data_IF_374749466788
#
_entry.id   IF_374749466788
#
_cell.length_a   1.000
_cell.length_b   1.000
_cell.length_c   1.000
_cell.angle_alpha   90.00
_cell.angle_beta   90.00
_cell.angle_gamma   90.00
#
_symmetry.space_group_name_H-M   'P 1'
#
loop_
_entity.id
_entity.type
_entity.pdbx_description
1 polymer ?
#
# COMPACT_ATOMS: atom_id res chain seq x y z
N UNK A 1 46.34 2.92 30.25
CA UNK A 1 47.38 2.15 30.88
C UNK A 1 47.37 1.09 29.58
N UNK A 2 47.88 0.65 28.39
CA UNK A 2 48.23 0.16 27.30
C UNK A 2 49.46 -0.80 26.95
N UNK A 3 49.49 -1.95 27.39
CA UNK A 3 48.61 -3.28 27.88
C UNK A 3 49.27 -3.07 29.41
N UNK A 4 48.67 -4.00 30.23
CA UNK A 4 49.23 -4.38 31.77
C UNK A 4 50.43 -5.02 31.91
N UNK A 5 49.97 -6.41 30.84
CA UNK A 5 51.04 -7.33 30.37
C UNK A 5 52.82 -6.79 30.27
N UNK A 6 52.61 -5.54 29.92
CA UNK A 6 53.87 -4.51 28.94
C UNK A 6 54.38 -4.20 30.31
N UNK A 7 53.48 -4.04 31.43
CA UNK A 7 54.08 -2.94 32.52
C UNK A 7 54.90 -4.01 33.85
N UNK A 8 54.09 -5.70 33.06
CA UNK A 8 54.44 -6.15 34.74
C UNK A 8 54.95 -7.63 34.00
N UNK A 9 55.56 -7.82 32.18
CA UNK A 9 56.35 -8.85 31.51
C UNK A 9 57.39 -9.61 32.77
N UNK A 10 57.98 -8.67 33.53
CA UNK A 10 59.19 -9.09 34.43
C UNK A 10 58.71 -9.33 35.57
N UNK A 11 57.66 -9.86 35.94
CA UNK A 11 57.08 -10.37 37.30
C UNK A 11 56.49 -12.05 36.91
N UNK A 12 57.51 -12.98 37.58
CA UNK A 12 57.30 -14.17 37.28
C UNK A 12 55.70 -15.27 38.18
N UNK A 13 56.12 -14.06 39.04
CA UNK A 13 55.01 -14.85 40.44
C UNK A 13 53.39 -13.86 40.56
N UNK A 14 52.24 -14.71 40.35
CA UNK A 14 51.54 -13.96 39.99
C UNK A 14 50.97 -13.69 41.69
N UNK A 15 51.34 -13.69 42.67
CA UNK A 15 50.90 -12.94 43.61
C UNK A 15 51.49 -12.03 44.17
N UNK A 16 52.61 -11.73 43.00
CA UNK A 16 53.24 -10.43 43.43
C UNK A 16 52.33 -9.47 42.26
N UNK A 17 52.38 -9.81 41.53
CA UNK A 17 51.51 -9.57 40.11
C UNK A 17 49.85 -8.52 40.94
N UNK A 18 49.53 -9.54 41.87
CA UNK A 18 48.26 -9.10 42.42
C UNK A 18 48.62 -7.93 43.50
N UNK A 19 49.64 -8.13 44.24
CA UNK A 19 49.67 -6.86 45.02
C UNK A 19 50.34 -5.98 43.86
N UNK A 20 51.22 -5.88 43.30
CA UNK A 20 51.45 -4.22 42.76
C UNK A 20 50.58 -4.27 41.57
N UNK A 21 49.18 -5.26 41.20
CA UNK A 21 47.88 -4.40 40.50
C UNK A 21 47.14 -3.47 41.48
N UNK A 22 46.95 -4.27 43.02
CA UNK A 22 46.02 -3.74 43.64
C UNK A 22 46.56 -2.33 43.84
N UNK A 23 48.28 -1.87 44.67
CA UNK A 23 48.90 -1.02 44.90
C UNK A 23 48.82 0.16 43.76
N UNK A 24 48.38 -0.55 42.66
CA UNK A 24 48.68 1.06 40.64
C UNK A 24 47.12 1.07 41.16
N UNK A 25 46.29 0.25 41.30
CA UNK A 25 44.25 0.71 41.18
C UNK A 25 44.40 1.18 42.67
N UNK A 26 44.90 1.09 43.76
CA UNK A 26 44.42 2.00 44.59
C UNK A 26 45.26 3.17 44.64
N UNK A 27 46.59 3.63 44.01
CA UNK A 27 46.93 4.76 43.81
C UNK A 27 46.50 5.88 42.55
N UNK A 28 45.78 5.03 41.68
CA UNK A 28 44.99 5.91 40.95
C UNK A 28 44.08 6.30 41.04
N UNK A 29 43.20 5.60 42.03
CA UNK A 29 41.81 5.98 43.27
C UNK A 29 42.46 7.20 44.17
N UNK A 30 43.03 7.01 44.68
CA UNK A 30 43.92 8.16 45.72
C UNK A 30 43.64 9.82 44.99
N UNK A 31 44.48 9.35 43.65
CA UNK A 31 44.74 10.30 42.76
C UNK A 31 43.41 11.27 41.67
N UNK A 32 42.25 10.10 42.11
CA UNK A 32 41.19 10.40 41.98
C UNK A 32 41.04 11.01 40.23
N UNK A 33 41.41 9.57 39.55
CA UNK A 33 41.26 9.58 38.38
C UNK A 33 40.56 8.59 37.48
N UNK A 34 39.89 8.87 36.63
CA UNK A 34 39.46 8.02 35.91
C UNK A 34 40.80 6.62 34.81
N UNK A 35 41.02 6.11 35.46
CA UNK A 35 41.70 5.23 34.33
C UNK A 35 41.36 3.93 33.67
N UNK A 36 41.69 4.25 32.31
CA UNK A 36 41.24 2.94 31.03
C UNK A 36 42.40 2.16 31.06
N UNK A 37 42.38 0.52 31.12
CA UNK A 37 43.52 -0.33 31.33
C UNK A 37 43.07 -1.44 30.29
N UNK A 38 44.23 -1.73 29.37
CA UNK A 38 43.86 -2.82 28.96
C UNK A 38 44.88 -3.74 29.11
N UNK A 39 43.98 -5.46 29.09
CA UNK A 39 44.80 -6.32 29.40
C UNK A 39 44.54 -7.61 28.04
N UNK A 40 45.30 -8.29 27.90
CA UNK A 40 44.99 -9.51 27.13
C UNK A 40 44.34 -10.70 27.74
N UNK A 41 43.85 -11.42 26.89
CA UNK A 41 42.86 -12.82 27.26
C UNK A 41 43.53 -13.69 27.69
N UNK A 42 42.89 -14.63 29.06
CA UNK A 42 43.75 -15.98 29.07
C UNK A 42 42.96 -17.09 28.37
N UNK A 43 43.67 -18.07 28.26
CA UNK A 43 42.79 -19.35 28.21
C UNK A 43 41.66 -19.77 28.90
N UNK A 44 41.52 -19.53 30.09
CA UNK A 44 40.13 -20.28 31.56
C UNK A 44 40.53 -18.68 31.59
N UNK A 45 40.31 -17.57 31.43
CA UNK A 45 40.00 -16.62 32.54
C UNK A 45 39.75 -15.27 32.02
N UNK A 46 39.13 -14.67 32.01
CA UNK A 46 38.68 -13.10 31.41
C UNK A 46 40.10 -12.20 30.93
N UNK A 47 41.17 -12.57 31.87
CA UNK A 47 42.19 -11.78 31.95
C UNK A 47 43.61 -13.25 31.74
N UNK A 48 44.32 -12.56 31.37
CA UNK A 48 45.67 -13.64 31.17
C UNK A 48 46.00 -14.49 32.26
N UNK A 49 45.63 -13.46 33.85
CA UNK A 49 46.00 -14.46 34.94
C UNK A 49 45.51 -14.50 35.87
N UNK A 50 43.53 -13.87 35.19
CA UNK A 50 42.14 -14.28 36.34
C UNK A 50 42.07 -12.98 37.69
N UNK A 51 43.19 -12.05 38.00
CA UNK A 51 43.71 -11.64 38.64
C UNK A 51 42.63 -10.53 38.67
N UNK A 52 43.39 -9.75 37.48
CA UNK A 52 42.63 -8.42 37.21
C UNK A 52 41.44 -8.03 37.50
N UNK A 53 40.56 -9.29 37.24
CA UNK A 53 39.04 -9.09 37.10
C UNK A 53 37.97 -9.15 38.81
N UNK A 54 39.09 -9.03 39.99
CA UNK A 54 38.71 -8.56 41.29
C UNK A 54 39.06 -7.97 41.84
N UNK A 55 40.40 -6.99 40.76
CA UNK A 55 40.76 -5.83 42.08
C UNK A 55 40.06 -4.85 40.75
N UNK A 56 39.78 -4.77 39.64
CA UNK A 56 39.15 -3.55 38.90
C UNK A 56 37.60 -3.09 39.67
N UNK A 57 37.05 -1.91 39.39
CA UNK A 57 35.74 -1.69 39.87
C UNK A 57 34.82 -1.94 38.38
N UNK A 58 35.41 -1.90 37.72
CA UNK A 58 34.55 -1.72 36.01
C UNK A 58 35.27 -3.29 35.30
N UNK A 59 34.57 -4.22 34.41
CA UNK A 59 35.71 -4.92 33.47
C UNK A 59 34.56 -5.09 32.25
N UNK A 60 35.09 -4.85 31.07
CA UNK A 60 34.61 -4.89 29.86
C UNK A 60 35.57 -5.33 29.59
N UNK A 61 34.83 -6.99 28.64
CA UNK A 61 35.33 -7.41 27.93
C UNK A 61 35.09 -7.09 26.51
N UNK A 62 36.47 -7.81 25.79
CA UNK A 62 36.26 -7.27 24.36
C UNK A 62 36.30 -8.76 23.54
N UNK A 63 35.23 -9.48 22.97
CA UNK A 63 35.71 -10.50 22.24
C UNK A 63 35.22 -10.53 20.78
N UNK A 64 36.22 -11.94 19.95
CA UNK A 64 36.53 -11.52 18.75
C UNK A 64 35.78 -13.16 17.99
N UNK A 65 34.81 -13.45 17.60
CA UNK A 65 34.46 -14.66 17.28
C UNK A 65 34.38 -14.93 15.60
N UNK A 66 34.86 -15.94 15.14
CA UNK A 66 34.97 -16.40 13.64
C UNK A 66 34.29 -17.77 13.73
N UNK A 67 32.81 -17.67 13.23
CA UNK A 67 32.02 -18.89 13.19
C UNK A 67 31.74 -18.89 11.55
N UNK A 68 31.44 -19.99 10.90
CA UNK A 68 31.12 -20.77 9.57
C UNK A 68 32.26 -18.79 8.93
N UNK A 69 33.13 -18.54 9.09
CA UNK A 69 33.95 -17.88 8.24
C UNK A 69 33.42 -16.20 8.36
N UNK A 70 32.40 -16.15 9.31
CA UNK A 70 32.18 -14.61 9.80
C UNK A 70 32.29 -14.05 11.33
N UNK A 71 33.30 -13.38 11.20
CA UNK A 71 34.13 -12.77 11.87
C UNK A 71 33.11 -11.57 12.50
N UNK A 72 32.88 -11.81 14.08
CA UNK A 72 31.81 -10.89 14.87
C UNK A 72 32.57 -10.26 16.08
N UNK A 73 32.71 -9.07 15.90
CA UNK A 73 33.15 -8.60 17.59
C UNK A 73 32.11 -7.92 18.31
N UNK A 74 32.21 -8.50 19.49
CA UNK A 74 31.47 -8.19 21.06
C UNK A 74 31.73 -7.63 22.24
N UNK A 75 31.26 -6.80 22.65
CA UNK A 75 31.37 -6.07 23.71
C UNK A 75 30.41 -6.63 24.74
N UNK A 76 31.30 -6.89 26.17
CA UNK A 76 30.51 -7.02 27.46
C UNK A 76 30.35 -6.75 28.65
N UNK A 77 29.82 -5.97 29.49
CA UNK A 77 30.45 -5.16 30.41
C UNK A 77 29.84 -6.59 31.81
N UNK A 78 31.00 -6.97 32.19
CA UNK A 78 30.83 -8.46 33.06
C UNK A 78 30.76 -7.83 34.56
N UNK A 79 31.29 -6.87 34.74
CA UNK A 79 31.07 -5.92 36.16
C UNK A 79 30.84 -4.59 35.98
N UNK A 80 30.01 -3.67 36.56
CA UNK A 80 30.33 -2.46 37.19
C UNK A 80 29.78 -2.11 38.75
N UNK A 81 31.00 -1.95 39.68
CA UNK A 81 30.91 -2.00 40.66
C UNK A 81 30.25 -0.69 40.87
N UNK A 82 28.75 -1.07 41.96
CA UNK A 82 28.28 0.77 42.32
C UNK A 82 27.03 1.05 41.23
N UNK A 83 26.84 0.47 40.11
CA UNK A 83 25.92 1.03 39.18
C UNK A 83 24.78 -0.32 38.34
N UNK A 84 23.75 -0.51 37.71
CA UNK A 84 23.50 -1.31 36.74
C UNK A 84 24.02 -0.91 35.39
N UNK A 85 24.45 -2.24 34.78
CA UNK A 85 24.85 -2.60 33.60
C UNK A 85 24.02 -3.64 33.11
N UNK A 86 24.03 -3.35 31.38
CA UNK A 86 23.91 -4.61 30.83
C UNK A 86 24.26 -5.52 30.80
N UNK A 87 23.62 -6.89 30.98
CA UNK A 87 24.44 -8.21 30.89
C UNK A 87 25.18 -9.11 29.78
N UNK A 88 23.90 -8.77 28.59
CA UNK A 88 23.62 -9.27 27.51
C UNK A 88 25.51 -9.04 26.83
N UNK A 89 25.74 -9.62 25.61
CA UNK A 89 26.83 -9.28 24.28
C UNK A 89 26.16 -8.11 23.61
N UNK A 90 27.34 -7.24 23.23
CA UNK A 90 26.70 -6.02 22.12
C UNK A 90 27.67 -6.00 21.49
N UNK A 91 27.35 -6.48 19.65
CA UNK A 91 27.96 -6.23 19.24
C UNK A 91 28.41 -4.32 18.39
N UNK A 92 30.12 -4.62 18.18
CA UNK A 92 30.46 -3.20 17.81
C UNK A 92 31.26 -2.93 16.77
N UNK A 93 30.97 -1.49 16.43
CA UNK A 93 31.81 -1.31 15.16
C UNK A 93 33.56 -0.70 15.34
N UNK A 94 34.54 -0.67 14.57
CA UNK A 94 35.24 -0.05 14.77
C UNK A 94 35.58 0.54 12.86
N UNK A 95 35.08 1.69 12.64
CA UNK A 95 35.41 2.41 11.37
C UNK A 95 36.04 3.84 11.72
N UNK A 96 35.98 4.06 10.40
CA UNK A 96 36.88 5.72 10.43
C UNK A 96 36.37 6.76 11.19
N UNK A 97 35.05 6.61 11.80
CA UNK A 97 34.32 7.48 13.41
C UNK A 97 35.21 6.68 14.36
N UNK A 98 35.48 6.02 14.27
CA UNK A 98 36.18 5.27 15.88
C UNK A 98 35.05 4.22 16.51
N UNK A 99 35.18 3.68 17.57
CA UNK A 99 34.58 2.40 18.19
C UNK A 99 33.05 2.75 18.64
N UNK A 100 31.83 2.66 17.98
CA UNK A 100 30.68 2.53 18.39
C UNK A 100 30.08 0.66 19.03
N UNK A 101 29.41 0.51 20.11
CA UNK A 101 28.66 -0.08 20.32
C UNK A 101 27.03 0.46 20.45
N UNK A 102 26.74 -0.66 19.51
CA UNK A 102 25.25 -0.37 19.58
C UNK A 102 24.55 -1.55 20.38
N UNK A 103 23.81 -0.31 21.01
CA UNK A 103 22.18 -0.91 22.15
C UNK A 103 21.58 -2.17 21.50
N UNK A 104 21.52 -3.11 22.41
CA UNK A 104 20.54 -4.03 22.46
C UNK A 104 19.23 -3.31 21.98
N UNK A 105 18.87 -3.33 21.52
CA UNK A 105 17.08 -2.69 21.22
C UNK A 105 16.45 -2.90 22.59
N UNK A 106 15.51 -2.08 22.72
CA UNK A 106 14.74 -1.69 23.73
C UNK A 106 14.10 -2.84 23.48
N UNK A 107 13.63 -3.97 23.83
CA UNK A 107 12.46 -5.01 23.78
C UNK A 107 11.13 -4.71 23.97
N UNK A 108 10.78 -3.47 24.37
CA UNK A 108 9.39 -2.78 25.24
C UNK A 108 8.56 -2.24 23.94
N UNK A 109 7.53 -3.00 24.05
CA UNK A 109 6.29 -2.83 22.98
C UNK A 109 5.92 -1.36 22.87
N UNK A 110 6.31 -0.23 23.77
CA UNK A 110 5.48 0.64 23.74
C UNK A 110 6.08 2.03 22.99
N UNK A 111 6.10 1.67 21.61
CA UNK A 111 6.28 2.97 20.57
C UNK A 111 4.63 3.49 20.48
N UNK A 112 4.94 4.52 20.41
CA UNK A 112 3.70 5.60 19.50
C UNK A 112 3.17 5.00 18.23
N UNK A 113 2.38 5.40 18.14
CA UNK A 113 1.75 4.98 16.63
C UNK A 113 1.33 5.91 16.14
N UNK A 114 0.86 6.09 14.49
CA UNK A 114 0.53 7.39 14.01
C UNK A 114 -0.77 6.65 13.00
N UNK A 115 -1.62 7.51 13.10
CA UNK A 115 -2.77 7.70 12.24
C UNK A 115 -2.67 8.46 10.64
N UNK A 116 -1.29 8.20 10.33
CA UNK A 116 -0.94 9.35 9.33
C UNK A 116 -1.21 8.31 8.10
N UNK A 117 -1.53 8.33 6.79
CA UNK A 117 -1.72 7.51 5.87
C UNK A 117 -0.37 8.59 5.03
N UNK A 118 0.08 7.25 4.19
CA UNK A 118 1.12 7.62 3.03
C UNK A 118 0.93 6.86 1.97
N UNK A 119 1.01 7.21 1.08
CA UNK A 119 0.71 6.61 -0.21
C UNK A 119 1.91 5.77 -1.18
N UNK A 120 1.44 4.54 -1.47
CA UNK A 120 2.26 3.15 -1.87
C UNK A 120 3.03 3.92 -2.96
N UNK A 121 2.48 4.82 -4.12
CA UNK A 121 3.33 5.38 -4.95
C UNK A 121 2.27 4.47 -6.06
N UNK A 122 1.51 3.79 -5.98
CA UNK A 122 0.61 3.31 -6.91
C UNK A 122 -1.10 3.73 -6.49
N UNK A 123 -1.76 4.04 -7.41
CA UNK A 123 -2.66 4.58 -7.06
C UNK A 123 -3.92 3.20 -6.48
N UNK A 124 -3.57 2.54 -7.23
CA UNK A 124 -4.60 1.24 -7.76
C UNK A 124 -4.45 0.72 -6.40
N UNK A 125 -3.17 0.41 -5.61
CA UNK A 125 -2.80 -0.28 -4.43
C UNK A 125 -3.33 0.25 -3.46
N UNK A 126 -3.36 1.91 -3.15
CA UNK A 126 -3.58 2.81 -2.22
C UNK A 126 -5.37 2.53 -2.25
N UNK A 127 -6.06 2.31 -3.70
CA UNK A 127 -7.17 2.07 -3.36
C UNK A 127 -7.60 0.42 -3.00
N UNK A 128 -6.67 -0.30 -2.94
CA UNK A 128 -7.04 -1.70 -2.33
C UNK A 128 -6.62 -1.65 -0.52
N UNK A 129 -5.98 -0.21 -0.39
CA UNK A 129 -5.69 0.18 0.40
C UNK A 129 -6.72 1.25 1.72
N UNK A 130 -7.83 1.03 1.22
CA UNK A 130 -9.27 1.95 1.42
C UNK A 130 -8.82 4.12 1.00
N UNK A 131 -7.80 3.69 -0.14
CA UNK A 131 -7.64 4.63 -1.25
C UNK A 131 -6.57 5.67 -0.36
N UNK A 132 -5.59 5.27 0.68
CA UNK A 132 -4.84 6.28 1.45
C UNK A 132 -3.58 5.61 1.72
N UNK A 133 -3.44 3.87 1.31
CA UNK A 133 -1.70 3.62 1.39
C UNK A 133 -1.79 3.14 2.76
N UNK A 134 -0.29 3.41 3.18
CA UNK A 134 0.07 2.44 4.25
C UNK A 134 0.10 3.69 5.76
N UNK A 135 0.07 3.12 6.42
CA UNK A 135 0.29 3.91 7.78
C UNK A 135 1.92 4.08 7.90
N UNK A 136 1.40 5.21 8.46
CA UNK A 136 3.27 5.79 9.00
C UNK A 136 3.62 5.19 10.45
N UNK A 137 5.15 4.64 10.07
CA UNK A 137 5.85 4.19 11.42
C UNK A 137 5.18 2.81 11.16
N UNK A 138 4.39 1.98 10.03
CA UNK A 138 4.05 0.52 9.67
C UNK A 138 4.89 -0.29 9.19
N UNK A 139 4.99 -1.43 9.24
CA UNK A 139 5.98 -2.59 8.31
C UNK A 139 4.93 -2.83 7.21
N UNK A 140 5.85 -3.36 5.75
CA UNK A 140 4.88 -3.76 4.72
C UNK A 140 5.92 -4.70 4.29
N UNK A 141 5.69 -5.60 3.99
CA UNK A 141 5.95 -7.12 3.19
C UNK A 141 5.51 -7.35 1.61
N UNK A 142 6.23 -7.52 1.13
CA UNK A 142 5.73 -8.05 -0.14
C UNK A 142 6.52 -8.86 -0.91
N UNK A 143 6.16 -9.96 -0.70
CA UNK A 143 6.54 -11.68 -1.27
C UNK A 143 6.12 -11.66 -2.47
N UNK A 144 6.86 -12.83 -2.94
CA UNK A 144 6.63 -13.44 -4.32
C UNK A 144 7.83 -14.16 -5.12
N UNK A 145 7.41 -15.13 -5.87
CA UNK A 145 8.30 -15.97 -7.07
C UNK A 145 9.73 -14.90 -7.19
N UNK A 146 10.61 -15.29 -8.09
CA UNK A 146 11.92 -14.31 -8.40
C UNK A 146 11.28 -14.02 -10.28
N UNK A 147 11.28 -12.12 -10.37
CA UNK A 147 10.76 -11.65 -11.20
C UNK A 147 9.51 -11.19 -11.31
N UNK A 148 8.97 -11.34 -10.27
CA UNK A 148 7.24 -10.75 -10.31
C UNK A 148 7.36 -9.33 -10.18
N UNK A 149 8.60 -8.46 -9.70
CA UNK A 149 8.12 -7.27 -9.30
C UNK A 149 7.86 -6.74 -8.30
N UNK A 150 8.71 -7.27 -7.04
CA UNK A 150 8.70 -6.85 -5.63
C UNK A 150 9.69 -5.72 -5.71
N UNK A 151 10.80 -5.80 -6.01
CA UNK A 151 11.75 -4.60 -6.15
C UNK A 151 11.11 -3.05 -6.73
N UNK A 152 10.05 -3.17 -7.98
CA UNK A 152 9.57 -2.60 -8.50
C UNK A 152 8.88 -1.77 -7.85
N UNK A 153 7.53 -2.33 -6.85
CA UNK A 153 6.58 -1.87 -6.02
C UNK A 153 7.67 -1.36 -4.87
N UNK A 154 8.73 -1.72 -4.21
CA UNK A 154 9.92 -0.57 -3.59
C UNK A 154 10.53 0.24 -4.28
N UNK A 155 10.44 0.43 -5.72
CA UNK A 155 10.89 1.70 -5.88
C UNK A 155 9.83 2.84 -6.12
N UNK A 156 8.61 2.40 -6.41
CA UNK A 156 7.60 3.35 -6.27
C UNK A 156 7.05 3.41 -5.37
N UNK A 157 7.47 3.08 -4.05
CA UNK A 157 7.34 3.25 -3.14
C UNK A 157 8.65 4.57 -2.23
N UNK A 158 9.58 4.13 -2.95
CA UNK A 158 10.83 5.29 -2.81
C UNK A 158 10.76 6.41 -3.48
N UNK A 159 10.41 6.75 -4.62
CA UNK A 159 10.15 7.50 -5.42
C UNK A 159 8.83 8.52 -4.75
N UNK A 160 7.46 7.49 -4.49
CA UNK A 160 6.49 8.28 -3.99
C UNK A 160 6.96 9.13 -2.86
N UNK A 161 7.35 8.60 -2.05
CA UNK A 161 8.28 9.83 -0.88
C UNK A 161 9.40 10.63 -1.11
N UNK A 162 10.06 10.10 -1.77
CA UNK A 162 11.01 11.38 -2.38
C UNK A 162 10.32 12.56 -2.76
N UNK A 163 9.27 12.42 -3.55
CA UNK A 163 8.18 13.57 -4.07
C UNK A 163 7.59 13.87 -3.08
N UNK A 164 7.41 13.30 -2.10
CA UNK A 164 6.58 14.44 -0.96
C UNK A 164 8.34 14.87 -0.03
N UNK A 165 9.32 14.44 -0.75
CA UNK A 165 10.46 15.59 0.05
C UNK A 165 10.83 14.47 1.89
N UNK A 166 10.42 13.65 1.41
CA UNK A 166 10.78 12.24 2.37
C UNK A 166 12.15 11.64 2.34
N UNK A 167 12.60 11.37 3.02
CA UNK A 167 14.09 10.66 2.88
C UNK A 167 14.30 9.27 2.78
N UNK A 168 14.66 8.67 2.27
CA UNK A 168 14.41 7.22 1.59
C UNK A 168 15.99 6.29 1.89
N UNK A 169 16.34 5.49 2.90
CA UNK A 169 17.14 4.75 2.87
C UNK A 169 16.85 3.49 2.52
N UNK A 170 17.67 2.66 1.40
CA UNK A 170 17.33 1.50 0.30
C UNK A 170 18.62 1.06 0.87
N UNK A 171 18.59 -0.35 1.15
CA UNK A 171 19.28 -1.49 1.54
C UNK A 171 18.97 -2.48 0.45
N UNK A 172 20.59 -2.22 -0.60
CA UNK A 172 20.13 -3.77 -1.94
C UNK A 172 21.03 -4.90 -1.36
N UNK A 173 20.33 -5.86 -1.17
CA UNK A 173 21.28 -7.21 -0.84
C UNK A 173 21.83 -8.02 -1.86
N UNK A 174 20.82 -8.17 -3.12
CA UNK A 174 21.30 -8.58 -4.66
C UNK A 174 21.62 -8.10 -5.24
N UNK A 175 21.32 -6.95 -5.78
CA UNK A 175 21.83 -5.56 -6.68
C UNK A 175 22.97 -4.69 -6.68
N UNK A 176 22.92 -4.04 -7.29
CA UNK A 176 24.21 -2.62 -6.90
C UNK A 176 23.03 -2.06 -7.54
N UNK A 177 23.52 -0.08 -6.53
CA UNK A 177 22.73 0.99 -6.70
C UNK A 177 22.70 1.10 -8.41
N UNK A 178 23.66 1.02 -9.00
CA UNK A 178 23.67 1.95 -10.11
C UNK A 178 23.04 0.32 -11.29
N UNK A 179 23.32 -0.71 -10.89
CA UNK A 179 22.64 -1.99 -11.93
C UNK A 179 20.30 -1.21 -11.48
N UNK A 180 20.44 -1.48 -10.01
CA UNK A 180 19.00 -1.11 -9.32
C UNK A 180 18.44 0.44 -10.58
N UNK A 181 19.33 1.24 -10.38
CA UNK A 181 18.32 2.26 -10.86
C UNK A 181 18.48 2.20 -12.29
N UNK A 182 19.34 1.77 -13.24
CA UNK A 182 19.29 1.33 -14.96
C UNK A 182 18.05 0.47 -14.75
N UNK A 183 17.79 -0.55 -13.88
CA UNK A 183 16.34 -1.04 -14.50
C UNK A 183 15.15 -0.50 -13.96
N UNK A 184 15.06 0.01 -12.72
CA UNK A 184 13.93 1.19 -12.71
C UNK A 184 13.62 2.12 -13.85
N UNK A 185 14.80 2.61 -14.33
CA UNK A 185 14.73 3.98 -15.54
C UNK A 185 13.83 2.93 -16.83
N UNK A 186 14.20 1.76 -16.75
CA UNK A 186 13.48 1.26 -18.21
C UNK A 186 12.11 0.97 -17.87
N UNK A 187 11.27 0.75 -16.76
CA UNK A 187 10.00 0.87 -16.58
C UNK A 187 9.73 1.92 -15.86
N UNK A 188 10.87 3.48 -16.43
CA UNK A 188 9.84 4.68 -16.24
C UNK A 188 9.96 5.28 -14.35
N UNK A 189 10.47 4.71 -13.55
CA UNK A 189 10.85 5.05 -12.76
C UNK A 189 12.33 5.69 -12.55
N UNK A 190 12.56 7.27 -12.06
CA UNK A 190 13.89 7.68 -12.48
C UNK A 190 14.40 7.74 -10.57
N UNK A 191 14.85 7.07 -10.29
CA UNK A 191 15.79 7.28 -8.77
C UNK A 191 17.28 7.84 -8.59
N UNK A 192 17.66 8.36 -9.87
CA UNK A 192 18.77 8.84 -10.08
C UNK A 192 18.55 10.57 -9.45
N UNK A 193 17.74 11.42 -9.70
CA UNK A 193 17.32 12.60 -9.44
C UNK A 193 17.28 12.51 -7.71
N UNK A 194 17.00 11.84 -7.10
CA UNK A 194 16.51 11.52 -5.62
C UNK A 194 18.00 11.37 -5.05
N UNK A 195 18.38 10.89 -5.29
CA UNK A 195 19.77 10.49 -5.35
C UNK A 195 21.06 11.48 -5.20
N UNK A 196 21.02 12.43 -6.18
CA UNK A 196 21.37 14.38 -6.29
C UNK A 196 21.17 14.85 -4.97
N UNK A 197 19.64 15.06 -4.78
CA UNK A 197 19.18 15.50 -4.15
C UNK A 197 19.47 14.95 -2.38
N UNK A 198 19.90 14.34 -2.00
CA UNK A 198 20.32 13.62 -0.86
C UNK A 198 19.00 13.20 0.09
N UNK A 199 17.93 12.99 -0.95
CA UNK A 199 16.47 12.23 -0.47
C UNK A 199 16.48 10.70 -0.15
N UNK A 200 17.01 9.98 -1.24
CA UNK A 200 17.48 9.05 -1.15
C UNK A 200 18.64 8.41 -1.28
N UNK A 201 18.94 7.51 0.19
CA UNK A 201 20.41 6.84 0.15
C UNK A 201 20.46 5.18 -0.60
N UNK A 202 21.37 4.89 -1.27
CA UNK A 202 21.42 3.17 -1.31
C UNK A 202 22.92 3.28 -0.14
N UNK A 203 22.45 1.89 0.24
CA UNK A 203 23.35 0.92 0.91
C UNK A 203 23.29 -0.54 0.05
N UNK A 204 24.61 -0.74 -0.47
CA UNK A 204 24.60 -2.00 -1.08
C UNK A 204 25.52 -2.96 -0.38
N UNK A 205 25.08 -4.06 -0.02
CA UNK A 205 26.36 -5.03 0.70
C UNK A 205 25.69 -6.37 0.44
N UNK A 206 26.44 -7.33 0.27
CA UNK A 206 26.02 -9.00 0.07
C UNK A 206 25.81 -9.45 1.73
N UNK A 207 24.43 -10.26 1.82
CA UNK A 207 24.22 -10.74 3.01
C UNK A 207 25.73 -11.59 3.69
N UNK A 208 26.63 -11.79 2.98
CA UNK A 208 27.79 -12.71 3.38
C UNK A 208 28.71 -11.87 3.95
N UNK A 209 28.43 -10.79 3.78
CA UNK A 209 29.93 -9.83 3.60
C UNK A 209 29.66 -9.49 5.70
N UNK A 210 28.78 -9.45 6.12
CA UNK A 210 28.07 -9.40 7.34
C UNK A 210 27.97 -10.41 8.48
N UNK A 211 28.09 -10.68 9.59
CA UNK A 211 27.23 -11.46 10.04
C UNK A 211 25.76 -10.58 10.70
N UNK A 212 24.42 -11.45 11.22
CA UNK A 212 23.70 -10.90 11.22
C UNK A 212 23.29 -10.08 12.32
N UNK A 213 23.98 -9.80 13.13
CA UNK A 213 24.45 -8.80 14.14
C UNK A 213 24.95 -7.66 13.57
N UNK A 214 25.93 -7.55 12.78
CA UNK A 214 26.76 -6.80 12.15
C UNK A 214 25.83 -5.80 10.63
N UNK A 215 25.13 -6.79 10.25
CA UNK A 215 23.84 -6.23 9.29
C UNK A 215 22.90 -5.31 10.05
N UNK A 216 21.83 -6.24 11.36
CA UNK A 216 21.40 -4.63 12.32
C UNK A 216 22.14 -3.94 12.56
N UNK A 217 23.58 -3.84 13.51
CA UNK A 217 24.58 -3.01 13.69
C UNK A 217 24.59 -1.43 12.37
N UNK A 218 25.14 -1.75 11.40
CA UNK A 218 24.46 -1.14 10.25
C UNK A 218 23.72 -0.27 9.49
N UNK A 219 22.87 -1.16 9.94
CA UNK A 219 20.91 -0.92 9.78
C UNK A 219 21.15 0.41 10.89
N UNK A 220 21.13 0.38 12.17
CA UNK A 220 20.98 1.28 13.26
C UNK A 220 21.84 2.17 12.61
N UNK A 221 23.39 2.22 12.60
CA UNK A 221 24.26 3.37 12.29
C UNK A 221 23.50 4.46 11.09
N UNK A 222 23.18 3.65 10.28
CA UNK A 222 22.67 4.39 9.01
C UNK A 222 21.69 5.19 9.20
N UNK A 223 20.53 4.66 9.79
CA UNK A 223 19.41 4.81 10.13
C UNK A 223 19.64 6.55 11.19
N UNK A 224 20.33 6.67 12.17
CA UNK A 224 20.98 7.20 12.92
C UNK A 224 21.67 8.49 12.59
N UNK A 225 22.66 8.04 11.35
CA UNK A 225 23.31 9.09 10.70
C UNK A 225 22.56 9.91 9.28
N UNK A 226 21.69 9.22 8.71
CA UNK A 226 20.43 9.73 7.55
C UNK A 226 19.80 9.96 8.05
N UNK A 227 18.87 9.71 8.95
CA UNK A 227 17.43 9.96 9.96
C UNK A 227 16.50 9.94 8.88
N UNK A 228 16.14 9.05 7.69
CA UNK A 228 15.16 8.25 7.16
C UNK A 228 13.69 8.37 7.75
N UNK A 229 13.12 9.08 6.97
CA UNK A 229 11.40 8.32 7.06
C UNK A 229 10.82 7.19 6.52
N UNK A 230 11.46 6.60 5.95
CA UNK A 230 11.22 5.05 4.99
C UNK A 230 12.47 4.29 5.12
N UNK A 231 12.68 3.14 5.24
CA UNK A 231 13.67 2.40 4.79
C UNK A 231 13.28 0.73 3.90
N UNK A 232 13.78 0.96 3.56
CA UNK A 232 13.46 -0.54 2.49
C UNK A 232 14.82 -1.16 2.41
N UNK A 233 14.33 -3.01 2.84
CA UNK A 233 15.06 -3.97 2.76
C UNK A 233 14.52 -4.80 1.80
N UNK A 234 16.09 -4.90 0.15
CA UNK A 234 15.33 -5.82 -0.68
C UNK A 234 16.69 -6.70 -0.72
N UNK A 235 16.62 -7.86 -0.51
CA UNK A 235 15.32 -8.49 -0.22
C UNK A 235 16.14 -9.22 1.22
N UNK A 236 15.12 -9.45 2.24
CA UNK A 236 15.43 -9.99 3.54
C UNK A 236 15.99 -11.74 3.61
N UNK A 237 15.06 -12.51 2.38
CA UNK A 237 15.60 -13.81 2.34
C UNK A 237 16.61 -14.18 2.15
N UNK A 238 17.19 -13.35 1.21
CA UNK A 238 18.84 -13.65 1.09
C UNK A 238 19.91 -13.67 2.62
N UNK A 239 19.04 -13.42 3.77
CA UNK A 239 19.75 -13.84 4.53
C UNK A 239 19.47 -15.27 5.25
N UNK A 240 18.49 -15.81 4.62
CA UNK A 240 18.17 -17.56 5.24
C UNK A 240 19.46 -18.01 4.04
N UNK A 241 20.42 -18.63 4.94
CA UNK A 241 21.66 -19.26 4.39
C UNK A 241 21.83 -20.33 5.22
N UNK A 242 21.76 -21.22 5.64
CA UNK A 242 20.85 -22.77 6.18
C UNK A 242 20.41 -22.56 6.98
N UNK A 243 20.49 -23.34 8.18
CA UNK A 243 19.72 -23.53 9.26
C UNK A 243 18.97 -22.33 10.57
N UNK A 244 19.36 -20.94 10.26
CA UNK A 244 19.79 -19.97 11.03
C UNK A 244 18.21 -18.94 11.04
N UNK A 245 17.07 -19.98 10.89
CA UNK A 245 16.20 -19.17 10.39
C UNK A 245 15.46 -18.21 11.91
N UNK A 246 15.45 -18.99 13.06
CA UNK A 246 15.13 -18.28 14.45
C UNK A 246 16.07 -16.74 14.61
N UNK A 247 17.74 -17.09 14.32
CA UNK A 247 17.97 -15.95 14.21
C UNK A 247 18.04 -14.81 14.12
N UNK A 248 17.56 -15.12 12.12
CA UNK A 248 16.88 -14.00 11.01
C UNK A 248 15.87 -13.58 11.48
N UNK A 249 14.86 -14.25 12.27
CA UNK A 249 13.96 -14.07 12.44
C UNK A 249 13.88 -13.01 13.99
N UNK A 250 15.21 -13.07 14.92
CA UNK A 250 15.05 -12.38 15.98
C UNK A 250 15.84 -11.02 15.46
N UNK A 251 16.71 -10.43 14.54
CA UNK A 251 17.12 -9.80 13.90
C UNK A 251 16.59 -8.93 13.33
N UNK A 252 15.47 -9.21 12.62
CA UNK A 252 14.55 -8.55 11.65
C UNK A 252 13.17 -8.31 12.58
N UNK A 253 13.08 -9.09 13.84
CA UNK A 253 12.19 -8.47 15.26
C UNK A 253 12.87 -6.90 15.48
N UNK A 254 14.14 -7.08 15.75
CA UNK A 254 14.99 -6.03 16.69
C UNK A 254 14.83 -4.81 15.19
N UNK A 255 14.99 -5.25 14.04
CA UNK A 255 15.04 -4.17 13.09
C UNK A 255 13.43 -3.09 13.28
N UNK A 256 12.34 -4.07 13.04
CA UNK A 256 10.63 -3.81 12.54
C UNK A 256 10.90 -3.28 14.41
N UNK A 257 11.27 -3.64 15.82
CA UNK A 257 11.11 -2.73 16.36
C UNK A 257 11.08 -1.32 16.56
N UNK A 258 13.63 -1.25 16.37
CA UNK A 258 13.33 -0.34 15.92
C UNK A 258 12.90 1.21 15.18
N UNK A 259 12.85 0.24 13.94
CA UNK A 259 12.23 1.11 13.23
C UNK A 259 10.86 1.72 13.76
N UNK A 260 9.81 1.00 13.78
CA UNK A 260 8.83 1.27 14.74
C UNK A 260 8.69 2.60 15.54
N UNK A 261 10.04 2.16 16.55
CA UNK A 261 10.04 3.05 17.65
C UNK A 261 10.63 4.86 17.10
N UNK A 262 11.19 4.56 16.43
CA UNK A 262 11.47 5.98 15.45
C UNK A 262 10.50 6.11 14.17
N UNK A 263 9.04 5.84 14.43
CA UNK A 263 8.03 6.59 13.26
C UNK A 263 8.98 6.13 12.15
N UNK A 264 9.74 5.29 11.68
CA UNK A 264 10.20 4.71 10.24
C UNK A 264 8.93 4.06 9.64
N UNK A 265 8.97 4.18 8.59
CA UNK A 265 7.65 2.82 7.43
C UNK A 265 9.21 2.37 7.30
N UNK A 266 8.76 0.90 7.32
CA UNK A 266 9.61 0.53 6.30
C UNK A 266 8.59 -0.75 5.84
N UNK A 267 9.70 -1.19 4.11
CA UNK A 267 9.61 -1.87 3.59
C UNK A 267 10.47 -3.08 3.07
N UNK A 268 10.08 -4.31 3.44
CA UNK A 268 10.86 -5.66 3.24
C UNK A 268 10.14 -5.99 1.67
N UNK A 269 11.07 -6.55 1.43
CA UNK A 269 10.96 -7.63 -0.10
C UNK A 269 11.33 -9.53 0.60
N UNK A 270 10.72 -10.49 0.57
CA UNK A 270 10.99 -11.52 0.06
C UNK A 270 10.38 -12.51 -0.94
N UNK A 271 11.81 -13.42 -1.49
CA UNK A 271 11.33 -14.03 -2.57
C UNK A 271 10.64 -15.42 -2.02
N UNK A 272 9.49 -15.90 -2.14
CA UNK A 272 8.86 -17.31 -2.12
C UNK A 272 9.04 -18.22 -3.20
N UNK A 273 9.01 -19.91 -2.97
CA UNK A 273 9.08 -20.58 -3.94
C UNK A 273 8.21 -20.69 -4.71
N UNK A 274 8.62 -21.03 -5.63
CA UNK A 274 7.84 -21.50 -7.18
C UNK A 274 6.09 -22.38 -6.75
N UNK A 275 6.15 -22.93 -6.02
CA UNK A 275 5.21 -24.06 -5.92
C UNK A 275 3.76 -23.82 -4.96
N UNK A 276 3.80 -22.49 -4.70
CA UNK A 276 2.78 -21.48 -4.37
C UNK A 276 2.34 -21.99 -2.84
N UNK A 277 3.05 -22.61 -2.03
CA UNK A 277 3.29 -23.21 -0.95
C UNK A 277 4.01 -21.79 -0.14
N UNK A 278 3.21 -21.25 0.90
CA UNK A 278 4.11 -20.43 1.91
C UNK A 278 5.53 -20.78 2.31
N UNK A 279 6.77 -20.57 2.55
CA UNK A 279 7.67 -20.99 2.88
C UNK A 279 7.47 -20.79 4.27
N UNK A 280 7.97 -21.41 5.74
CA UNK A 280 7.57 -21.68 7.16
C UNK A 280 8.25 -20.28 7.11
N UNK A 281 9.40 -20.08 6.63
CA UNK A 281 10.58 -18.08 6.98
C UNK A 281 9.35 -17.54 6.40
N UNK A 282 8.45 -16.99 5.21
CA UNK A 282 7.76 -16.16 5.30
C UNK A 282 6.23 -15.76 6.02
N UNK A 283 5.77 -17.34 6.53
CA UNK A 283 4.85 -16.80 7.40
C UNK A 283 5.43 -17.05 8.60
N UNK A 284 6.69 -17.21 8.93
CA UNK A 284 7.29 -16.47 10.57
C UNK A 284 7.84 -15.29 10.63
N UNK A 285 7.77 -14.71 9.78
CA UNK A 285 8.13 -12.82 9.01
C UNK A 285 6.61 -12.28 8.81
N UNK A 286 5.86 -13.10 8.52
CA UNK A 286 4.51 -12.21 8.10
C UNK A 286 3.95 -12.01 9.57
N UNK A 287 4.27 -12.64 10.77
CA UNK A 287 3.47 -12.25 12.14
C UNK A 287 4.21 -11.15 12.59
N UNK A 288 5.62 -10.70 12.49
CA UNK A 288 5.81 -9.13 12.30
C UNK A 288 5.31 -8.32 11.64
N UNK A 289 5.07 -8.60 10.69
CA UNK A 289 4.44 -7.25 9.34
C UNK A 289 2.81 -6.48 9.66
N UNK A 290 2.83 -5.53 9.63
CA UNK A 290 1.28 -4.64 9.54
C UNK A 290 0.53 -5.37 8.27
N UNK A 291 1.29 -5.09 6.93
CA UNK A 291 0.82 -5.12 5.87
C UNK A 291 1.56 -5.93 4.86
N UNK A 292 0.59 -7.14 4.55
CA UNK A 292 1.22 -7.88 3.49
C UNK A 292 1.07 -8.07 2.03
N UNK A 293 1.45 -8.00 1.24
CA UNK A 293 1.39 -7.64 -0.34
C UNK A 293 2.11 -9.10 -0.85
N UNK A 294 1.19 -9.94 -1.66
CA UNK A 294 1.70 -11.08 -2.15
C UNK A 294 1.68 -11.26 -3.84
N UNK A 295 2.94 -10.98 -4.52
CA UNK A 295 2.68 -10.98 -6.09
C UNK A 295 2.82 -12.41 -6.51
N UNK A 296 2.35 -13.11 -7.13
CA UNK A 296 1.89 -14.33 -7.69
C UNK A 296 1.95 -14.46 -8.93
N UNK A 297 2.69 -15.31 -9.85
CA UNK A 297 2.45 -15.41 -10.98
C UNK A 297 1.05 -16.18 -11.77
N UNK A 298 0.22 -15.70 -12.19
CA UNK A 298 -1.22 -16.96 -12.79
C UNK A 298 -0.90 -16.98 -13.97
N UNK A 299 -0.75 -18.64 -14.41
CA UNK A 299 -0.80 -19.30 -15.31
C UNK A 299 -2.31 -19.49 -16.13
N UNK A 300 -2.57 -18.74 -17.08
CA UNK A 300 -3.83 -18.86 -17.73
C UNK A 300 -3.95 -18.83 -19.27
N UNK A 301 -4.52 -19.76 -19.87
CA UNK A 301 -4.50 -19.34 -21.51
C UNK A 301 -3.19 -19.93 -21.87
N UNK A 302 -2.05 -19.99 -21.36
CA UNK A 302 -0.89 -20.14 -21.87
C UNK A 302 0.00 -19.21 -21.95
N UNK A 303 -0.92 -18.26 -21.23
CA UNK A 303 0.25 -17.03 -20.71
C UNK A 303 0.31 -16.75 -19.32
N UNK A 304 1.48 -16.45 -18.89
CA UNK A 304 1.84 -16.40 -17.43
C UNK A 304 2.30 -14.72 -17.09
N UNK A 305 0.69 -14.17 -16.39
CA UNK A 305 -0.23 -12.62 -15.87
C UNK A 305 0.63 -13.22 -14.18
N UNK A 306 0.60 -11.91 -14.20
CA UNK A 306 0.79 -11.90 -12.23
C UNK A 306 -0.18 -10.96 -11.58
N UNK A 307 -0.43 -11.55 -10.78
CA UNK A 307 -1.81 -11.43 -9.55
C UNK A 307 -1.19 -10.69 -8.44
N UNK A 308 -1.72 -9.43 -7.96
CA UNK A 308 -1.31 -8.78 -6.66
C UNK A 308 -2.44 -9.14 -5.60
N UNK A 309 -2.13 -9.28 -4.57
CA UNK A 309 -2.73 -9.53 -3.66
C UNK A 309 -2.97 -9.35 -2.52
N UNK A 310 -3.93 -8.64 -1.38
CA UNK A 310 -3.08 -8.45 0.16
C UNK A 310 -3.56 -8.98 0.94
N UNK A 311 -2.70 -9.78 1.38
CA UNK A 311 -3.26 -10.95 2.49
C UNK A 311 -3.88 -10.57 3.68
N UNK A 312 -3.16 -9.43 4.16
CA UNK A 312 -3.19 -8.35 5.31
C UNK A 312 -2.85 -7.52 5.53
N UNK A 313 -3.76 -6.41 5.99
CA UNK A 313 -3.34 -5.28 6.49
C UNK A 313 -3.91 -4.97 7.86
N UNK A 314 -3.44 -4.57 8.82
CA UNK A 314 -3.69 -4.64 10.39
C UNK A 314 -3.94 -2.86 10.56
N UNK A 315 -5.30 -2.88 10.94
CA UNK A 315 -5.67 -1.21 10.97
C UNK A 315 -6.32 -0.58 10.07
N UNK A 316 -6.39 -1.55 9.01
CA UNK A 316 -7.09 -0.93 7.35
C UNK A 316 -8.27 -1.88 7.08
N UNK A 317 -9.50 -1.62 6.53
CA UNK A 317 -9.73 -3.00 5.45
C UNK A 317 -9.22 -2.94 4.60
N UNK A 318 -8.81 -3.97 3.78
CA UNK A 318 -8.15 -4.35 2.55
C UNK A 318 -9.13 -5.01 1.72
N UNK A 319 -8.12 -4.95 0.32
CA UNK A 319 -9.87 -5.45 -0.92
C UNK A 319 -9.01 -7.21 -0.67
N UNK A 320 -10.24 -7.61 -0.69
CA UNK A 320 -10.23 -9.47 -1.03
C UNK A 320 -9.94 -9.60 -2.58
N UNK A 321 -10.06 -8.76 -3.39
CA UNK A 321 -10.01 -9.03 -4.80
C UNK A 321 -8.43 -8.94 -5.57
N UNK A 322 -8.07 -10.15 -6.51
CA UNK A 322 -7.14 -9.36 -6.84
C UNK A 322 -6.62 -9.03 -8.34
N UNK A 323 -5.78 -8.29 -8.05
CA UNK A 323 -5.50 -7.29 -9.37
C UNK A 323 -4.62 -7.51 -9.82
N UNK A 324 -4.78 -7.57 -11.70
CA UNK A 324 -3.51 -7.64 -12.53
C UNK A 324 -2.64 -6.76 -12.50
N UNK A 325 -1.43 -7.45 -12.04
CA UNK A 325 -0.15 -6.67 -12.07
C UNK A 325 0.54 -6.34 -13.31
N UNK A 326 0.57 -5.37 -14.11
CA UNK A 326 1.65 -5.03 -15.05
C UNK A 326 3.03 -4.29 -15.26
N UNK A 327 3.91 -4.62 -15.65
CA UNK A 327 5.21 -4.20 -15.72
C UNK A 327 4.87 -3.50 -17.42
N UNK A 328 5.07 -1.69 -17.16
CA UNK A 328 4.47 -0.81 -17.92
C UNK A 328 6.39 0.16 -18.28
N UNK A 329 7.10 0.50 -19.56
CA UNK A 329 7.60 2.03 -19.29
C UNK A 329 7.28 2.58 -18.75
N UNK A 330 6.12 3.04 -18.46
CA UNK A 330 5.22 4.10 -17.23
C UNK A 330 5.64 3.75 -15.83
N UNK A 331 5.95 2.44 -15.54
CA UNK A 331 6.30 1.63 -14.12
C UNK A 331 5.11 0.58 -14.12
N UNK A 332 4.77 0.38 -12.74
CA UNK A 332 3.60 -1.12 -12.64
C UNK A 332 2.57 0.11 -12.26
N UNK A 333 1.63 -0.83 -13.32
CA UNK A 333 0.27 -0.36 -13.83
C UNK A 333 -0.41 -1.71 -13.12
N UNK A 334 -1.68 -1.38 -12.17
CA UNK A 334 -2.47 -2.16 -11.81
C UNK A 334 -3.58 -2.14 -12.76
N UNK A 335 -4.57 -3.45 -12.85
CA UNK A 335 -5.53 -3.33 -13.53
C UNK A 335 -6.97 -3.79 -12.19
N UNK A 336 -8.08 -3.27 -12.90
CA UNK A 336 -9.58 -3.53 -11.86
C UNK A 336 -9.77 -5.27 -12.03
N UNK A 337 -10.20 -5.95 -10.90
CA UNK A 337 -10.27 -7.24 -10.94
C UNK A 337 -11.49 -7.51 -12.04
N UNK A 338 -11.58 -8.67 -12.60
CA UNK A 338 -12.93 -8.86 -13.90
C UNK A 338 -13.81 -9.86 -12.76
N UNK A 339 -14.91 -9.20 -12.63
CA UNK A 339 -15.96 -9.91 -11.88
C UNK A 339 -16.72 -10.28 -13.51
N UNK A 340 -16.70 -11.16 -13.63
CA UNK A 340 -17.10 -12.02 -14.97
C UNK A 340 -18.61 -13.04 -14.30
N UNK A 341 -19.34 -13.65 -15.15
CA UNK A 341 -20.04 -14.73 -14.90
C UNK A 341 -18.87 -15.94 -14.47
N UNK A 342 -18.39 -15.87 -15.24
CA UNK A 342 -17.31 -16.96 -15.01
C UNK A 342 -16.09 -17.33 -14.34
N UNK A 343 -15.96 -16.14 -13.33
CA UNK A 343 -14.49 -15.94 -12.32
C UNK A 343 -13.54 -14.50 -13.04
N UNK A 344 -12.90 -14.97 -11.76
CA UNK A 344 -11.87 -14.12 -12.09
C UNK A 344 -10.97 -14.45 -12.89
N UNK A 345 -11.25 -13.55 -14.50
CA UNK A 345 -9.93 -13.69 -15.50
C UNK A 345 -9.29 -12.43 -15.76
N UNK A 346 -7.82 -13.04 -16.05
CA UNK A 346 -6.81 -12.36 -16.82
C UNK A 346 -5.92 -12.72 -17.80
N UNK A 347 -5.02 -11.71 -18.50
CA UNK A 347 -4.78 -11.62 -19.33
C UNK A 347 -5.59 -11.57 -21.15
N UNK A 348 -5.01 -12.10 -22.18
CA UNK A 348 -5.75 -12.61 -23.07
C UNK A 348 -7.02 -13.24 -22.67
N UNK A 349 -7.14 -14.27 -22.09
CA UNK A 349 -8.45 -14.87 -21.50
C UNK A 349 -9.99 -13.09 -21.03
N UNK A 350 -9.19 -12.85 -20.36
CA UNK A 350 -10.42 -11.85 -19.72
C UNK A 350 -10.57 -10.45 -21.64
N UNK A 351 -9.43 -10.55 -22.11
CA UNK A 351 -9.76 -9.23 -23.36
C UNK A 351 -10.41 -10.12 -24.21
N UNK A 352 -10.45 -11.08 -24.39
CA UNK A 352 -11.65 -12.26 -25.45
C UNK A 352 -13.39 -11.95 -24.91
N UNK A 353 -13.06 -12.15 -23.39
CA UNK A 353 -14.31 -12.13 -23.10
C UNK A 353 -15.02 -10.59 -22.77
N UNK A 354 -14.25 -9.53 -22.70
CA UNK A 354 -14.37 -8.28 -22.72
C UNK A 354 -15.11 -7.13 -24.03
N UNK A 355 -14.18 -8.66 -24.97
CA UNK A 355 -14.60 -8.15 -26.69
C UNK A 355 -15.33 -8.63 -26.81
N UNK A 356 -16.00 -9.86 -26.24
CA UNK A 356 -17.47 -10.45 -26.81
C UNK A 356 -18.64 -9.74 -25.89
N UNK A 357 -18.13 -9.35 -24.88
CA UNK A 357 -19.37 -8.66 -23.91
C UNK A 357 -19.97 -7.02 -24.70
N UNK A 358 -18.95 -6.78 -25.21
CA UNK A 358 -18.76 -5.32 -26.01
C UNK A 358 -19.09 -5.73 -27.16
N UNK A 359 -19.36 -6.18 -28.00
CA UNK A 359 -20.01 -7.05 -29.17
C UNK A 359 -21.30 -6.92 -28.88
N UNK A 360 -21.53 -7.81 -27.41
CA UNK A 360 -23.00 -8.36 -27.24
C UNK A 360 -23.53 -6.94 -27.19
N UNK A 361 -23.28 -5.66 -26.40
CA UNK A 361 -23.71 -4.42 -26.28
C UNK A 361 -24.07 -3.66 -27.22
N UNK A 362 -22.91 -3.84 -27.94
CA UNK A 362 -23.22 -3.05 -29.70
C UNK A 362 -24.10 -4.11 -30.41
N UNK A 363 -24.36 -5.04 -30.43
CA UNK A 363 -25.66 -5.56 -30.93
C UNK A 363 -27.06 -5.44 -30.45
N UNK A 364 -27.47 -5.67 -28.96
CA UNK A 364 -28.14 -4.41 -28.35
C UNK A 364 -28.36 -2.93 -28.86
N UNK A 365 -27.51 -2.05 -28.77
CA UNK A 365 -27.59 -1.20 -28.78
C UNK A 365 -27.97 -1.28 -31.04
N UNK A 366 -28.05 -1.62 -31.81
CA UNK A 366 -28.14 -1.72 -33.11
C UNK A 366 -29.69 -2.28 -32.94
N UNK A 367 -29.86 -3.34 -32.17
CA UNK A 367 -31.44 -3.47 -31.97
C UNK A 367 -32.62 -1.85 -31.59
N UNK A 368 -32.10 -1.88 -30.28
CA UNK A 368 -32.83 -0.91 -30.18
C UNK A 368 -32.78 0.48 -30.88
N UNK A 369 -32.35 0.61 -32.00
CA UNK A 369 -31.77 1.85 -32.24
C UNK A 369 -32.99 1.08 -34.00
N UNK A 370 -32.79 -0.10 -34.12
CA UNK A 370 -34.22 -0.62 -35.38
C UNK A 370 -35.38 -0.31 -34.45
N UNK A 371 -34.93 -1.05 -33.27
CA UNK A 371 -36.62 -1.21 -32.75
C UNK A 371 -37.24 0.82 -32.88
N UNK A 372 -36.77 1.71 -32.66
CA UNK A 372 -36.74 3.27 -32.26
C UNK A 372 -37.86 3.37 -33.89
N UNK A 373 -36.66 3.21 -35.04
CA UNK A 373 -36.82 3.35 -36.29
C UNK A 373 -38.63 2.63 -37.24
N UNK A 374 -38.46 1.41 -36.29
CA UNK A 374 -39.67 1.35 -36.61
C UNK A 374 -40.76 1.72 -35.97
N UNK A 375 -40.37 2.32 -34.43
CA UNK A 375 -41.47 2.79 -34.16
C UNK A 375 -41.72 4.41 -34.69
N UNK A 376 -41.27 5.20 -34.72
CA UNK A 376 -41.31 6.12 -35.22
C UNK A 376 -41.83 5.80 -36.62
N UNK A 377 -41.35 5.26 -37.70
CA UNK A 377 -42.24 4.58 -38.49
C UNK A 377 -43.49 4.88 -38.36
N UNK A 378 -43.67 3.80 -37.53
CA UNK A 378 -45.30 3.13 -36.87
C UNK A 378 -46.55 4.80 -36.65
N UNK A 379 -45.31 5.75 -35.98
CA UNK A 379 -46.05 6.40 -35.28
C UNK A 379 -46.29 7.58 -36.00
N UNK A 380 -45.87 7.98 -37.17
CA UNK A 380 -45.67 8.62 -38.55
C UNK A 380 -46.99 8.42 -39.56
N UNK A 381 -47.30 6.48 -39.37
CA UNK A 381 -47.96 6.19 -39.96
C UNK A 381 -49.37 6.36 -39.59
N UNK A 382 -49.65 6.64 -38.43
CA UNK A 382 -50.28 6.64 -37.59
C UNK A 382 -50.91 8.11 -37.53
N UNK A 383 -50.50 8.98 -37.34
CA UNK A 383 -50.08 10.74 -37.42
C UNK A 383 -50.77 10.92 -38.86
N UNK A 384 -50.66 10.32 -39.76
CA UNK A 384 -51.32 10.32 -40.71
C UNK A 384 -52.86 9.78 -41.09
N UNK A 385 -52.81 8.43 -40.59
CA UNK A 385 -54.39 8.27 -40.56
C UNK A 385 -55.04 8.93 -39.87
N UNK A 386 -54.43 9.67 -38.53
CA UNK A 386 -55.29 10.48 -37.73
C UNK A 386 -55.87 11.50 -38.66
N UNK A 387 -54.95 12.30 -39.11
CA UNK A 387 -55.17 13.28 -40.10
C UNK A 387 -55.96 13.21 -41.00
N UNK A 388 -55.85 11.87 -41.69
CA UNK A 388 -56.88 11.64 -43.04
C UNK A 388 -58.11 11.32 -42.47
N UNK A 389 -58.30 10.64 -41.15
CA UNK A 389 -59.48 10.35 -40.21
C UNK A 389 -60.22 11.76 -40.09
N UNK A 390 -59.43 13.04 -39.45
CA UNK A 390 -60.07 14.01 -38.93
C UNK A 390 -60.53 14.86 -39.71
N UNK A 391 -59.62 14.72 -41.43
CA UNK A 391 -60.34 15.41 -42.43
C UNK A 391 -61.59 14.97 -43.02
N UNK A 392 -61.93 13.54 -43.29
CA UNK A 392 -63.49 12.99 -43.30
C UNK A 392 -64.21 13.74 -42.13
N UNK A 393 -63.71 13.38 -40.78
CA UNK A 393 -64.64 13.86 -39.75
C UNK A 393 -65.42 15.21 -40.29
N UNK A 394 -64.34 16.32 -40.64
CA UNK A 394 -64.48 17.66 -40.81
C UNK A 394 -65.49 18.20 -41.84
N UNK A 395 -64.81 17.13 -43.20
CA UNK A 395 -66.07 17.34 -44.29
C UNK A 395 -67.56 16.68 -43.78
N UNK A 396 -67.97 15.63 -43.02
CA UNK A 396 -68.99 15.08 -42.87
C UNK A 396 -69.58 16.00 -42.06
N UNK A 397 -69.09 16.66 -40.96
CA UNK A 397 -69.48 18.01 -39.85
C UNK A 397 -70.15 18.69 -40.79
N UNK A 398 -69.60 19.21 -41.61
CA UNK A 398 -69.90 20.60 -42.72
C UNK A 398 -71.21 19.92 -43.29
N UNK A 399 -71.41 18.88 -44.46
CA UNK A 399 -72.28 18.25 -44.49
C UNK A 399 -73.71 18.50 -43.81
N UNK A 400 -73.36 18.05 -42.40
CA UNK A 400 -74.54 17.79 -41.50
C UNK A 400 -74.93 19.31 -40.93
N UNK A 401 -73.92 20.20 -40.84
CA UNK A 401 -74.04 21.28 -40.25
C UNK A 401 -75.26 22.29 -41.79
N UNK A 402 -74.99 21.90 -42.92
CA UNK A 402 -75.80 22.31 -43.81
C UNK A 402 -77.09 21.97 -43.82
N UNK A 403 -77.05 20.38 -43.65
CA UNK A 403 -78.33 19.84 -43.63
C UNK A 403 -79.02 20.29 -42.39
N UNK A 404 -78.64 20.69 -41.77
CA UNK A 404 -79.44 21.07 -40.38
C UNK A 404 -80.17 23.05 -40.32
N UNK A 405 -78.74 23.35 -40.97
CA UNK A 405 -79.23 24.66 -41.28
C UNK A 405 -80.42 24.68 -42.36
N UNK A 406 -80.67 24.08 -43.45
CA UNK A 406 -81.57 24.14 -44.31
C UNK A 406 -82.98 23.24 -43.58
N UNK A 407 -82.75 22.78 -42.62
CA UNK A 407 -83.96 21.90 -41.71
C UNK A 407 -84.89 23.46 -41.09
N UNK A 408 -83.75 24.12 -40.30
CA UNK A 408 -84.36 25.20 -39.30
C UNK A 408 -84.86 26.10 -40.42
N UNK A 409 -84.01 26.45 -41.70
CA UNK A 409 -84.50 27.64 -43.00
C UNK A 409 -85.78 27.20 -42.90
N UNK A 410 -86.69 25.72 -43.38
CA UNK A 410 -88.15 24.97 -43.71
C UNK A 410 -88.35 25.54 -42.48
N UNK A 411 -88.22 25.42 -41.50
CA UNK A 411 -88.82 25.10 -40.37
C UNK A 411 -89.46 27.03 -39.42
N UNK A 412 -88.64 27.74 -40.04
CA UNK A 412 -88.75 28.99 -40.01
C UNK A 412 -89.70 29.97 -40.85
N UNK A 413 -89.68 28.52 -42.58
CA UNK A 413 -90.55 29.22 -43.42
C UNK A 413 -92.08 28.71 -43.13
N UNK A 414 -92.25 27.66 -42.80
CA UNK A 414 -93.04 26.93 -42.22
C UNK A 414 -94.25 28.07 -41.29
N UNK A 415 -93.13 28.01 -40.19
CA UNK A 415 -93.75 29.07 -38.81
C UNK A 415 -94.26 30.78 -39.57
N UNK A 416 -93.35 31.25 -40.65
CA UNK A 416 -94.01 32.37 -41.26
C UNK A 416 -95.30 32.40 -42.01
N UNK A 417 -95.43 31.15 -42.43
CA UNK A 417 -96.69 31.02 -43.46
C UNK A 417 -97.29 30.82 -42.46
N UNK A 418 -97.16 30.39 -41.27
CA UNK A 418 -98.55 29.67 -40.21
C UNK A 418 -98.79 31.20 -39.66
N UNK A 419 -98.06 32.16 -39.20
CA UNK A 419 -98.25 33.09 -39.09
C UNK A 419 -99.05 34.34 -40.09
N UNK A 420 -98.96 34.29 -41.37
CA UNK A 420 -99.50 34.98 -42.16
C UNK A 420 -100.85 34.28 -42.26
N UNK A 421 -101.05 33.22 -41.87
CA UNK A 421 -102.35 32.69 -42.52
C UNK A 421 -103.25 32.76 -40.83
N UNK A 422 -102.27 33.34 -39.77
CA UNK A 422 -103.07 33.46 -39.07
C UNK A 422 -103.59 34.84 -38.58
N UNK A 423 -102.82 36.10 -39.21
CA UNK A 423 -103.14 37.25 -39.70
C UNK A 423 -104.41 37.75 -40.47
N UNK A 424 -104.64 36.44 -41.56
CA UNK A 424 -105.60 36.97 -42.58
C UNK A 424 -106.95 36.16 -41.80
N UNK A 425 -107.20 35.07 -40.40
CA UNK A 425 -108.13 34.69 -39.67
C UNK A 425 -108.17 36.08 -38.81
N UNK A 426 -107.99 36.69 -39.08
CA UNK A 426 -108.15 38.26 -37.80
C UNK A 426 -109.21 39.26 -38.19
N UNK A 427 -109.25 39.26 -39.29
CA UNK A 427 -110.21 40.21 -40.32
C UNK A 427 -111.75 40.08 -40.14
N UNK A 428 -112.20 39.41 -39.85
CA UNK A 428 -113.92 39.08 -39.62
C UNK A 428 -113.76 38.69 -38.04
N UNK A 429 -114.37 39.47 -37.16
CA UNK A 429 -115.01 39.35 -36.54
C UNK A 429 -114.99 40.47 -35.05
N UNK A 430 -115.53 41.45 -34.71
CA UNK A 430 -115.97 42.18 -33.84
C UNK A 430 -116.72 43.69 -34.25
N UNK A 431 -118.12 43.33 -33.84
CA UNK A 431 -118.96 44.30 -33.34
C UNK A 431 -120.20 43.49 -32.86
N UNK A 432 -120.48 43.63 -31.41
CA UNK A 432 -121.06 44.13 -30.24
C UNK A 432 -121.09 43.68 -29.12
N UNK A 433 -120.60 44.74 -28.21
CA UNK A 433 -120.72 44.55 -26.62
C UNK A 433 -122.07 44.98 -26.06
N UNK A 434 -122.29 45.23 -24.83
CA UNK A 434 -121.45 45.48 -23.71
C UNK A 434 -121.69 44.59 -22.32
N UNK A 435 -121.13 44.80 -21.29
CA UNK A 435 -121.56 44.46 -19.87
C UNK A 435 -120.39 44.29 -18.73
N UNK A 436 -120.16 45.93 -18.10
CA UNK A 436 -119.95 46.46 -16.86
C UNK A 436 -118.88 45.01 -16.31
N UNK A 437 -118.08 45.45 -14.51
CA UNK A 437 -117.42 46.69 -14.55
C UNK A 437 -116.66 46.29 -13.17
N UNK A 438 -115.59 46.93 -13.02
CA UNK A 438 -115.10 47.09 -11.17
C UNK A 438 -113.59 46.33 -10.88
N UNK A 439 -113.11 47.34 -10.90
CA UNK A 439 -111.99 47.52 -9.48
C UNK A 439 -110.77 45.87 -9.23
N UNK A 440 -109.60 45.98 -9.02
CA UNK A 440 -108.82 47.31 -8.12
C UNK A 440 -107.41 47.13 -8.91
#
# INVERSE_FOLDING_TARGET
LDTIESLFAGLPNHLILRAELRRLFQWLKEKGVTAIITGERGDESFTRQGLEEYVSDCVIMLDHRVTEQTSTRRLRVVKYRGSTHGTNEYPFLIDENGFSVLPVTSLGLNHNVSNKRISSGITLLDDMLEGKGYYRGSTVLVSGTAGVGKTSIAAHFAEAACKRGERVLFFCFEESPNQLMRNMLSIGIKLEPWVQKGLLQFHATRPTFYGLEMHLAVTHKMVNVFKPDIVILDPINTFVVGDKEFEIKTMLMRIVDFLKSEQITALFTSLTPGDGAFDNSDVGISSLIDTWLLLRDIELSGERNRGLYVLKSRGMANSNQIREFILTNHGVKLREAYIGTSGGLTGSARVAQEALENAEVLTHKREIERRKRELERKRKELESQIAALNADFVLEESEAVKMIKTEQEMIKKMEQNKMEMAVSRKAVTRKRAPGNLKKS
#
